data_IF_411495922393
#
_entry.id   IF_411495922393
#
_cell.length_a   1.000
_cell.length_b   1.000
_cell.length_c   1.000
_cell.angle_alpha   90.00
_cell.angle_beta   90.00
_cell.angle_gamma   90.00
#
_symmetry.space_group_name_H-M   'P 1'
#
loop_
_entity.id
_entity.type
_entity.pdbx_description
1 polymer ?
#
# COMPACT_ATOMS: atom_id res chain seq x y z
N UNK A 1 -52.26 3.32 11.96
CA UNK A 1 -51.73 3.23 10.55
C UNK A 1 -50.28 4.75 9.87
N UNK A 2 -50.44 5.65 10.51
CA UNK A 2 -49.34 6.96 10.39
C UNK A 2 -48.34 6.05 10.96
N UNK A 3 -48.19 5.46 12.06
CA UNK A 3 -46.75 5.04 12.68
C UNK A 3 -46.17 4.37 12.10
N UNK A 4 -46.66 3.55 11.32
CA UNK A 4 -46.14 2.14 10.57
C UNK A 4 -45.32 2.46 9.19
N UNK A 5 -46.13 3.43 8.65
CA UNK A 5 -45.04 4.10 7.39
C UNK A 5 -43.95 4.78 8.00
N UNK A 6 -44.04 5.47 8.79
CA UNK A 6 -42.50 6.17 9.38
C UNK A 6 -41.97 5.39 9.60
N UNK A 7 -42.06 4.65 10.17
CA UNK A 7 -40.70 3.28 11.12
C UNK A 7 -40.46 2.71 9.72
N UNK A 8 -41.44 2.56 8.43
CA UNK A 8 -40.72 1.58 7.67
C UNK A 8 -39.76 2.23 6.86
N UNK A 9 -40.24 3.76 6.72
CA UNK A 9 -39.50 4.52 6.02
C UNK A 9 -37.72 4.87 6.92
N UNK A 10 -37.72 4.97 8.28
CA UNK A 10 -36.73 5.16 8.96
C UNK A 10 -36.03 3.81 8.90
N UNK A 11 -36.70 2.17 8.64
CA UNK A 11 -36.06 0.94 8.51
C UNK A 11 -35.44 1.21 7.11
N UNK A 12 -35.83 1.74 6.06
CA UNK A 12 -35.46 2.11 4.71
C UNK A 12 -34.09 3.12 4.65
N UNK A 13 -34.07 4.08 5.95
CA UNK A 13 -33.29 5.03 5.59
C UNK A 13 -31.98 4.39 6.64
N UNK A 14 -32.27 3.85 7.45
CA UNK A 14 -31.02 2.46 7.86
C UNK A 14 -30.14 1.71 7.29
N UNK A 15 -31.36 1.04 6.15
CA UNK A 15 -30.78 0.05 5.20
C UNK A 15 -30.35 0.62 4.35
N UNK A 16 -29.93 1.94 3.01
CA UNK A 16 -29.36 2.60 2.34
C UNK A 16 -28.79 3.71 3.02
N UNK A 17 -28.34 3.28 4.36
CA UNK A 17 -27.14 4.30 4.92
C UNK A 17 -27.71 5.89 4.48
N UNK A 18 -28.97 6.07 4.33
CA UNK A 18 -29.24 7.69 4.23
C UNK A 18 -29.85 8.38 5.55
N UNK A 19 -29.90 9.67 5.61
CA UNK A 19 -29.83 10.35 6.61
C UNK A 19 -31.26 11.24 6.76
N UNK A 20 -32.09 11.64 5.46
CA UNK A 20 -32.91 12.89 5.14
C UNK A 20 -33.55 11.64 4.05
N UNK A 21 -34.74 12.78 4.19
CA UNK A 21 -35.89 12.15 2.81
C UNK A 21 -35.38 12.24 1.74
N UNK A 22 -34.67 13.42 0.86
CA UNK A 22 -34.14 13.70 -0.04
C UNK A 22 -32.98 12.27 -0.62
N UNK A 23 -32.30 12.51 -0.19
CA UNK A 23 -31.19 11.50 0.35
C UNK A 23 -31.68 9.55 -0.05
N UNK A 24 -32.88 9.24 0.51
CA UNK A 24 -33.10 8.32 0.85
C UNK A 24 -33.81 8.22 -1.02
N UNK A 25 -34.86 9.19 -1.31
CA UNK A 25 -35.06 9.10 -2.84
C UNK A 25 -34.74 9.12 -3.73
N UNK A 26 -33.38 9.63 -3.72
CA UNK A 26 -32.05 9.70 -4.47
C UNK A 26 -31.45 8.32 -4.49
N UNK A 27 -31.59 7.59 -3.69
CA UNK A 27 -30.44 6.14 -3.28
C UNK A 27 -31.86 5.28 -4.06
N UNK A 28 -33.10 5.08 -4.11
CA UNK A 28 -33.94 4.43 -4.61
C UNK A 28 -34.34 5.08 -5.57
N UNK A 29 -34.16 6.05 -6.14
CA UNK A 29 -33.89 6.16 -7.66
C UNK A 29 -35.61 6.73 -8.15
N UNK A 30 -36.10 7.39 -7.05
CA UNK A 30 -37.44 8.15 -6.85
C UNK A 30 -37.40 9.54 -7.00
N UNK A 31 -38.40 9.82 -7.38
CA UNK A 31 -39.28 11.47 -6.80
C UNK A 31 -39.61 11.65 -5.42
N UNK A 32 -39.10 12.81 -4.63
CA UNK A 32 -39.66 12.88 -3.37
C UNK A 32 -41.13 12.94 -3.01
N UNK A 33 -41.60 13.57 -4.37
CA UNK A 33 -43.09 13.48 -4.04
C UNK A 33 -43.40 11.73 -4.01
N UNK A 34 -43.05 10.70 -4.68
CA UNK A 34 -43.11 9.27 -4.04
C UNK A 34 -43.14 8.74 -2.98
N UNK A 35 -42.21 9.13 -2.25
CA UNK A 35 -42.46 8.88 -0.72
C UNK A 35 -43.77 9.71 0.23
N UNK A 36 -43.59 11.15 0.07
CA UNK A 36 -44.94 11.54 0.50
C UNK A 36 -46.26 10.73 -0.06
N UNK A 37 -46.57 10.41 -1.43
CA UNK A 37 -47.67 9.33 -1.69
C UNK A 37 -47.17 8.06 -0.64
N UNK A 38 -46.69 7.87 -0.23
CA UNK A 38 -46.42 6.10 0.62
C UNK A 38 -46.60 6.67 1.87
N UNK A 39 -46.94 7.91 2.48
CA UNK A 39 -46.99 8.39 3.46
C UNK A 39 -48.49 8.59 3.61
N UNK A 40 -49.36 9.05 2.51
CA UNK A 40 -50.38 9.44 2.49
C UNK A 40 -51.10 8.03 2.12
N UNK A 41 -50.42 7.09 1.31
CA UNK A 41 -51.49 5.70 1.20
C UNK A 41 -50.91 4.43 1.88
N UNK A 42 -49.92 5.07 2.90
CA UNK A 42 -49.99 3.91 3.74
C UNK A 42 -49.16 2.54 3.68
N UNK A 43 -48.09 2.61 2.14
CA UNK A 43 -47.95 1.33 2.23
C UNK A 43 -46.76 1.70 1.20
N UNK A 44 -46.09 1.27 1.41
CA UNK A 44 -44.50 1.13 0.61
C UNK A 44 -44.61 -0.17 -0.64
N UNK A 45 -44.30 0.47 -1.53
CA UNK A 45 -44.18 -1.18 -3.05
C UNK A 45 -43.53 -1.93 -2.77
N UNK A 46 -43.33 -3.14 -2.72
CA UNK A 46 -42.82 -4.63 -2.02
C UNK A 46 -41.20 -4.09 -3.11
N UNK A 47 -41.42 -3.75 -4.34
CA UNK A 47 -40.42 -3.63 -5.51
C UNK A 47 -39.27 -2.75 -4.71
N UNK A 48 -39.68 -1.66 -3.97
CA UNK A 48 -38.98 -0.49 -3.44
C UNK A 48 -38.23 -1.09 -2.59
N UNK A 49 -39.06 -2.70 -1.81
CA UNK A 49 -38.47 -3.10 -0.26
C UNK A 49 -36.98 -3.69 -1.00
N UNK A 50 -37.36 -4.54 -2.45
CA UNK A 50 -36.19 -5.13 -3.17
C UNK A 50 -34.79 -4.15 -3.23
N UNK A 51 -35.78 -3.11 -3.74
CA UNK A 51 -34.57 -1.87 -4.10
C UNK A 51 -33.46 -1.23 -3.29
N UNK A 52 -33.79 -1.30 -1.89
CA UNK A 52 -33.59 -0.83 -0.87
C UNK A 52 -32.39 -1.78 -0.28
N UNK A 53 -32.83 -3.44 -0.29
CA UNK A 53 -31.47 -4.45 -0.11
C UNK A 53 -30.82 -4.57 -1.22
N UNK A 54 -30.99 -4.04 -2.72
CA UNK A 54 -30.01 -4.55 -3.65
C UNK A 54 -28.97 -3.32 -3.53
N UNK A 55 -29.74 -2.06 -2.92
CA UNK A 55 -28.95 -0.72 -2.29
C UNK A 55 -27.98 -0.75 -1.36
N UNK A 56 -28.48 -1.31 -0.60
CA UNK A 56 -27.50 -1.74 0.43
C UNK A 56 -26.20 -2.91 0.50
N UNK A 57 -26.81 -3.69 -0.25
CA UNK A 57 -25.73 -4.82 -0.95
C UNK A 57 -24.93 -4.72 -2.01
N UNK A 58 -24.95 -3.23 -2.67
CA UNK A 58 -24.61 -2.79 -3.58
C UNK A 58 -23.20 -1.84 -2.64
N UNK A 59 -23.63 -1.13 -1.61
CA UNK A 59 -23.09 -0.26 -0.48
C UNK A 59 -22.44 -1.39 -0.03
N UNK A 60 -22.44 -2.19 0.65
CA UNK A 60 -21.57 -3.54 1.20
C UNK A 60 -20.51 -4.07 0.33
N UNK A 61 -21.06 -4.60 -0.51
CA UNK A 61 -20.08 -4.70 -1.63
C UNK A 61 -19.05 -3.57 -2.40
N UNK A 62 -19.68 -2.54 -2.50
CA UNK A 62 -18.82 -1.17 -2.61
C UNK A 62 -17.74 -1.15 -1.73
N UNK A 63 -18.49 -1.25 -0.16
CA UNK A 63 -17.56 -1.22 0.38
C UNK A 63 -15.99 -2.18 1.13
N UNK A 64 -16.87 -3.35 0.40
CA UNK A 64 -15.59 -4.50 0.30
C UNK A 64 -14.28 -4.16 -0.56
N UNK A 65 -15.07 -3.77 -2.25
CA UNK A 65 -14.28 -3.25 -3.27
C UNK A 65 -13.14 -2.28 -2.86
N UNK A 66 -13.71 -1.12 -2.77
CA UNK A 66 -13.23 -0.26 -1.66
C UNK A 66 -11.73 -0.27 -1.02
N UNK A 67 -12.62 -1.22 -0.06
CA UNK A 67 -11.43 -1.35 1.34
C UNK A 67 -9.84 -2.31 0.48
N UNK A 68 -10.85 -3.35 -0.69
CA UNK A 68 -10.15 -4.04 -1.06
C UNK A 68 -8.48 -3.02 -1.80
N UNK A 69 -9.35 -2.24 -2.68
CA UNK A 69 -8.45 -1.46 -3.58
C UNK A 69 -7.55 -0.35 -2.74
N UNK A 70 -8.56 -0.31 -1.33
CA UNK A 70 -7.91 0.98 -0.39
C UNK A 70 -6.48 0.21 0.00
N UNK A 71 -6.07 -0.86 0.24
CA UNK A 71 -4.92 -1.38 0.83
C UNK A 71 -4.46 -2.37 0.16
N UNK A 72 -3.23 -2.36 0.54
CA UNK A 72 -2.33 -3.44 -0.31
C UNK A 72 -1.22 -4.39 0.84
N UNK A 73 -1.49 -5.17 0.43
CA UNK A 73 -0.41 -5.89 0.98
C UNK A 73 1.18 -6.08 0.47
N UNK A 74 2.17 -5.83 0.23
CA UNK A 74 3.09 -5.79 0.07
C UNK A 74 4.20 -7.19 0.15
N UNK A 75 4.53 -7.97 -0.61
CA UNK A 75 5.46 -8.18 -0.44
C UNK A 75 6.82 -8.60 0.76
N UNK A 76 7.14 -9.59 1.55
CA UNK A 76 7.92 -9.15 2.82
C UNK A 76 9.58 -10.45 2.25
N UNK A 77 10.05 -9.64 2.26
CA UNK A 77 11.79 -10.48 1.64
C UNK A 77 12.35 -11.27 3.24
N UNK A 78 12.64 -11.74 3.47
CA UNK A 78 13.86 -11.74 4.47
C UNK A 78 15.23 -12.28 3.87
N UNK A 79 16.50 -11.50 4.05
CA UNK A 79 17.47 -11.48 3.69
C UNK A 79 18.31 -12.45 4.50
N UNK A 80 18.13 -13.15 5.57
CA UNK A 80 18.98 -14.14 6.37
C UNK A 80 18.75 -15.77 5.15
N UNK A 81 17.41 -16.43 4.01
CA UNK A 81 17.75 -17.11 3.58
C UNK A 81 18.21 -16.66 2.61
N UNK A 82 18.19 -15.86 1.87
CA UNK A 82 18.87 -15.13 0.20
C UNK A 82 20.80 -15.13 0.58
N UNK A 83 21.23 -15.79 1.81
CA UNK A 83 22.51 -15.42 1.58
C UNK A 83 23.21 -16.42 1.46
N UNK A 84 22.74 -17.93 1.01
CA UNK A 84 23.08 -18.98 0.75
C UNK A 84 22.91 -19.48 -0.76
N UNK A 85 21.84 -18.47 -1.48
CA UNK A 85 21.48 -18.59 -3.25
C UNK A 85 21.41 -17.62 -3.77
N UNK A 86 22.39 -16.78 -3.30
CA UNK A 86 21.48 -15.10 -4.42
C UNK A 86 20.78 -14.58 -5.11
N UNK A 87 19.60 -15.13 -4.48
CA UNK A 87 18.20 -14.64 -4.78
C UNK A 87 17.12 -13.96 -3.67
N UNK A 88 16.20 -13.01 -3.87
CA UNK A 88 15.41 -12.81 -2.97
C UNK A 88 14.45 -13.68 -2.46
N UNK A 89 14.45 -14.30 -1.59
CA UNK A 89 13.61 -15.62 -1.49
C UNK A 89 12.25 -15.29 -0.48
N UNK A 90 11.07 -15.29 -0.98
CA UNK A 90 10.05 -14.89 -0.68
C UNK A 90 9.64 -15.67 0.62
N UNK A 91 9.72 -15.44 1.79
CA UNK A 91 9.26 -15.95 3.32
C UNK A 91 8.06 -16.70 3.22
N UNK A 92 7.67 -17.77 3.22
CA UNK A 92 6.59 -18.70 3.31
C UNK A 92 5.50 -18.26 4.91
N UNK A 93 6.21 -18.27 5.46
CA UNK A 93 5.51 -17.62 6.64
C UNK A 93 5.95 -16.11 7.26
N UNK A 94 4.98 -15.26 6.22
CA UNK A 94 4.74 -13.74 6.13
C UNK A 94 4.33 -13.63 7.44
N UNK A 95 5.09 -12.88 8.69
CA UNK A 95 4.16 -11.78 9.55
C UNK A 95 3.08 -11.45 8.97
N UNK A 96 1.90 -11.40 9.74
CA UNK A 96 0.88 -11.34 9.08
C UNK A 96 1.00 -9.51 8.51
N UNK A 97 0.36 -9.49 6.95
CA UNK A 97 1.22 -8.63 5.95
C UNK A 97 0.98 -6.98 6.40
N UNK A 98 2.22 -6.38 6.14
CA UNK A 98 2.05 -4.93 6.71
C UNK A 98 0.75 -4.11 5.40
N UNK A 99 -0.17 -3.44 6.09
CA UNK A 99 -1.05 -3.40 4.94
C UNK A 99 -1.17 -1.49 4.75
N UNK A 100 -0.46 -1.47 3.33
CA UNK A 100 -0.21 0.30 3.30
C UNK A 100 -1.40 0.59 2.63
N UNK A 101 -1.67 2.27 2.33
CA UNK A 101 -2.61 2.42 1.98
C UNK A 101 -1.86 3.00 0.45
N UNK A 102 -2.53 2.54 -0.40
CA UNK A 102 -2.76 2.69 -1.98
C UNK A 102 -2.47 4.25 -2.33
N UNK A 103 -3.25 5.13 -1.82
CA UNK A 103 -2.91 6.29 -2.15
C UNK A 103 -1.66 7.47 -1.41
N UNK A 104 -1.50 6.66 -0.15
CA UNK A 104 -0.18 6.98 0.29
C UNK A 104 1.18 6.76 -0.38
N UNK A 105 0.79 5.33 -1.16
CA UNK A 105 2.28 4.50 -1.69
C UNK A 105 2.20 5.50 -3.11
N UNK A 106 1.40 5.93 -3.88
CA UNK A 106 0.54 6.36 -5.18
C UNK A 106 1.21 8.10 -4.88
N UNK A 107 0.42 8.72 -3.79
CA UNK A 107 0.18 10.08 -3.81
C UNK A 107 1.86 11.04 -2.73
N UNK A 108 2.04 10.21 -1.60
CA UNK A 108 2.94 10.39 -0.77
C UNK A 108 4.46 9.90 -0.76
N UNK A 109 4.78 8.64 -1.34
CA UNK A 109 6.00 8.04 -1.59
C UNK A 109 5.99 8.46 -3.19
N UNK A 110 5.28 8.21 -4.01
CA UNK A 110 5.02 8.48 -5.67
C UNK A 110 5.85 7.28 -6.28
N UNK A 111 5.75 6.18 -5.80
CA UNK A 111 6.07 4.97 -6.87
C UNK A 111 5.12 4.06 -7.13
N UNK A 112 4.97 3.37 -8.01
CA UNK A 112 3.85 2.43 -8.79
C UNK A 112 3.65 0.87 -7.51
N UNK A 113 2.61 0.57 -6.79
CA UNK A 113 2.53 -0.36 -5.97
C UNK A 113 2.93 -1.84 -6.34
N UNK A 114 2.87 -2.36 -7.73
CA UNK A 114 3.40 -3.54 -8.23
C UNK A 114 4.83 -3.62 -8.08
N UNK A 115 5.72 -2.58 -8.15
CA UNK A 115 6.89 -2.52 -8.18
C UNK A 115 7.80 -2.59 -6.74
N UNK A 116 7.00 -2.17 -5.56
CA UNK A 116 7.43 -2.43 -4.16
C UNK A 116 7.25 -3.44 -3.33
N UNK A 117 8.80 -3.90 -2.73
CA UNK A 117 8.30 -4.69 -1.87
C UNK A 117 9.07 -4.36 -0.48
N UNK A 118 8.90 -5.19 1.03
CA UNK A 118 9.13 -4.87 2.38
C UNK A 118 10.66 -5.45 2.52
N UNK A 119 11.67 -4.91 3.05
CA UNK A 119 12.67 -6.15 4.00
C UNK A 119 12.98 -5.17 4.81
N UNK A 120 13.60 -6.53 6.15
CA UNK A 120 14.32 -5.80 7.20
C UNK A 120 15.87 -5.07 6.74
N UNK A 121 16.47 -3.94 7.27
CA UNK A 121 17.75 -4.03 7.53
C UNK A 121 18.40 -4.52 8.40
N UNK A 122 19.62 -5.45 8.00
CA UNK A 122 20.66 -5.88 9.27
C UNK A 122 21.62 -4.72 8.97
N UNK A 123 21.97 -4.84 10.48
CA UNK A 123 22.86 -4.24 11.21
C UNK A 123 22.95 -3.01 11.38
N UNK A 124 24.31 -2.28 11.44
CA UNK A 124 24.20 -0.79 11.82
C UNK A 124 24.96 0.15 10.71
N UNK A 125 25.14 -0.46 9.83
CA UNK A 125 26.23 0.92 8.80
C UNK A 125 25.47 1.51 8.46
N UNK A 126 24.31 1.81 8.24
CA UNK A 126 23.23 2.58 7.59
C UNK A 126 22.39 3.57 9.03
N UNK A 127 22.88 3.29 10.33
CA UNK A 127 22.97 4.12 11.42
C UNK A 127 23.67 5.20 11.10
N UNK A 128 22.67 6.57 11.73
CA UNK A 128 21.38 6.65 11.94
C UNK A 128 19.81 6.76 11.14
N UNK A 129 20.35 6.77 9.65
CA UNK A 129 19.24 6.76 9.11
C UNK A 129 18.43 5.79 8.74
N UNK A 130 18.89 4.22 9.14
CA UNK A 130 17.85 3.31 9.10
C UNK A 130 19.20 2.27 10.52
N UNK A 131 17.79 1.94 11.25
CA UNK A 131 18.46 1.55 12.53
C UNK A 131 18.39 -0.15 12.30
N UNK A 132 19.12 -1.03 12.67
CA UNK A 132 19.05 -2.49 12.88
C UNK A 132 17.83 -3.00 13.09
N UNK A 133 16.89 -3.91 12.24
CA UNK A 133 15.70 -4.23 12.09
C UNK A 133 14.43 -2.99 11.58
N UNK A 134 14.95 -2.16 11.19
CA UNK A 134 14.33 -1.38 10.53
C UNK A 134 13.36 -2.05 9.24
N UNK A 135 12.02 -1.52 9.11
CA UNK A 135 11.61 -2.37 7.76
C UNK A 135 11.52 -1.20 6.81
N UNK A 136 12.25 -1.46 5.33
CA UNK A 136 12.28 -0.70 4.19
C UNK A 136 11.53 -0.71 3.32
N UNK A 137 10.85 -0.24 2.43
CA UNK A 137 10.22 -0.55 1.61
C UNK A 137 11.23 0.23 0.23
N UNK A 138 11.29 -0.85 -0.21
CA UNK A 138 12.32 -1.16 -1.65
C UNK A 138 11.40 -1.14 -3.01
N UNK A 139 11.76 0.09 -3.91
CA UNK A 139 11.12 0.07 -5.10
C UNK A 139 12.00 -0.35 -6.13
N UNK A 140 11.59 -1.27 -6.79
CA UNK A 140 12.67 -2.29 -7.82
C UNK A 140 13.10 -1.19 -8.88
N UNK A 141 14.33 -1.35 -9.37
CA UNK A 141 14.51 -0.91 -10.75
C UNK A 141 16.14 -1.65 -10.77
N UNK A 142 16.26 -1.54 -12.35
CA UNK A 142 17.35 -2.39 -12.85
C UNK A 142 18.80 -1.42 -13.07
N UNK A 143 18.55 0.05 -12.96
CA UNK A 143 19.64 1.23 -13.22
C UNK A 143 19.54 2.26 -12.11
N UNK A 144 20.31 2.31 -12.12
CA UNK A 144 20.76 3.80 -10.67
C UNK A 144 20.17 4.96 -11.74
N UNK A 145 19.21 5.68 -10.65
CA UNK A 145 18.48 6.97 -11.13
C UNK A 145 18.93 7.85 -10.42
N UNK A 146 19.44 8.16 -9.75
CA UNK A 146 20.19 9.30 -8.93
C UNK A 146 20.81 8.59 -7.64
N UNK A 147 21.21 9.78 -7.25
CA UNK A 147 21.78 9.67 -5.48
C UNK A 147 20.94 9.30 -4.84
N UNK A 148 21.31 8.51 -3.79
CA UNK A 148 20.39 7.70 -2.93
C UNK A 148 19.94 6.99 -1.76
N UNK A 149 19.61 6.14 -1.53
CA UNK A 149 20.09 4.78 -0.64
C UNK A 149 19.55 3.47 -1.11
N UNK A 150 20.04 2.60 -1.79
CA UNK A 150 19.53 1.26 -2.72
C UNK A 150 20.19 -0.03 -1.90
N UNK A 151 18.79 -0.40 -2.03
CA UNK A 151 19.47 -2.43 -2.11
C UNK A 151 19.90 -3.27 -3.41
N UNK A 152 21.68 -3.38 -3.45
CA UNK A 152 22.17 -3.92 -4.10
C UNK A 152 22.92 -5.14 -4.13
N UNK A 153 23.09 -5.62 -5.10
CA UNK A 153 24.13 -7.40 -5.03
C UNK A 153 25.18 -7.03 -5.21
N UNK A 154 26.27 -6.71 -4.50
CA UNK A 154 27.96 -7.01 -4.99
C UNK A 154 28.29 -7.95 -4.11
N UNK A 155 29.13 -9.07 -5.19
CA UNK A 155 29.57 -10.14 -5.09
C UNK A 155 29.23 -11.37 -4.31
N UNK A 156 28.09 -11.14 -4.97
CA UNK A 156 26.92 -12.09 -3.86
C UNK A 156 26.10 -11.68 -3.15
N UNK A 157 27.08 -10.88 -2.23
CA UNK A 157 26.37 -9.94 -1.02
C UNK A 157 25.02 -9.32 -1.44
N UNK A 158 24.18 -9.13 -0.67
CA UNK A 158 23.00 -8.09 -0.67
C UNK A 158 23.38 -6.98 0.50
N UNK A 159 23.18 -6.24 -0.06
CA UNK A 159 23.80 -4.60 0.69
C UNK A 159 22.84 -3.54 0.77
N UNK A 160 22.55 -2.80 1.56
CA UNK A 160 21.85 -1.62 1.58
C UNK A 160 22.68 -0.28 2.17
N UNK A 161 23.21 0.50 0.64
CA UNK A 161 24.29 1.13 1.38
C UNK A 161 23.40 2.99 0.42
N UNK A 162 24.16 3.45 0.72
CA UNK A 162 24.15 5.35 0.05
C UNK A 162 25.11 5.16 -1.25
N UNK A 163 24.24 5.13 -2.47
CA UNK A 163 25.06 5.40 -3.73
C UNK A 163 25.07 6.82 -4.05
N UNK A 164 25.94 7.33 -4.49
CA UNK A 164 26.23 8.55 -5.43
C UNK A 164 27.70 8.37 -6.85
N UNK A 165 27.08 9.38 -7.51
CA UNK A 165 27.06 9.25 -8.51
C UNK A 165 28.69 10.00 -8.49
N UNK A 166 29.70 9.34 -9.50
CA UNK A 166 30.98 9.93 -9.65
C UNK A 166 31.47 10.30 -10.70
N UNK A 167 32.69 10.89 -10.97
CA UNK A 167 33.25 10.84 -12.61
C UNK A 167 33.61 9.84 -12.72
N UNK A 168 34.03 8.59 -11.83
CA UNK A 168 34.64 7.36 -11.89
C UNK A 168 33.73 6.07 -12.43
N UNK A 169 32.62 6.56 -11.46
CA UNK A 169 31.54 5.26 -11.25
C UNK A 169 30.76 5.66 -10.11
N UNK A 170 30.75 4.49 -9.44
CA UNK A 170 29.53 4.98 -7.97
C UNK A 170 30.14 5.40 -6.87
N UNK A 171 29.97 5.96 -5.65
CA UNK A 171 30.67 6.03 -4.70
C UNK A 171 29.76 4.87 -3.60
N UNK A 172 30.08 4.39 -2.78
CA UNK A 172 29.11 3.43 -2.03
C UNK A 172 29.30 3.72 -0.50
N UNK A 173 28.31 4.60 0.04
CA UNK A 173 29.01 4.92 1.48
C UNK A 173 27.82 4.07 2.83
N UNK A 174 28.53 4.53 3.70
CA UNK A 174 27.49 3.55 4.66
C UNK A 174 27.09 5.04 5.54
N UNK A 175 26.15 4.92 5.78
CA UNK A 175 25.49 6.95 6.67
C UNK A 175 26.38 6.55 8.11
N UNK A 176 26.42 4.98 8.87
CA UNK A 176 27.51 5.37 9.90
C UNK A 176 28.45 5.58 9.52
N UNK A 177 29.69 6.63 10.02
CA UNK A 177 30.80 7.26 10.11
C UNK A 177 31.59 6.08 10.28
N UNK A 178 31.59 4.86 11.04
CA UNK A 178 32.72 3.80 11.67
C UNK A 178 33.30 2.71 10.53
N UNK A 179 32.19 3.20 9.23
CA UNK A 179 32.12 2.09 7.80
C UNK A 179 32.90 2.86 6.83
N UNK A 180 34.19 2.55 6.53
CA UNK A 180 34.84 3.28 5.47
C UNK A 180 34.15 3.06 3.91
N UNK A 181 33.96 4.64 3.51
CA UNK A 181 33.18 4.62 2.08
C UNK A 181 34.62 3.89 0.81
N UNK A 182 33.54 3.51 -0.08
CA UNK A 182 34.72 2.73 -1.17
C UNK A 182 33.53 3.06 -2.48
N UNK A 183 34.66 3.06 -3.60
CA UNK A 183 34.17 3.45 -4.80
C UNK A 183 34.16 2.14 -6.13
N UNK A 184 32.81 1.57 -7.11
CA UNK A 184 32.99 1.20 -7.96
C UNK A 184 33.42 1.68 -8.99
N UNK A 185 34.22 1.79 -9.77
CA UNK A 185 34.32 2.20 -11.58
C UNK A 185 33.60 1.33 -12.26
N UNK A 186 33.34 2.39 -13.73
CA UNK A 186 32.17 2.28 -14.41
C UNK A 186 32.47 0.50 -14.88
N UNK A 187 34.13 0.17 -15.15
CA UNK A 187 34.20 -0.61 -15.56
C UNK A 187 34.27 -2.24 -14.43
N UNK A 188 34.52 -1.61 -12.99
CA UNK A 188 34.16 -2.84 -12.31
C UNK A 188 32.56 -3.16 -12.24
N UNK A 189 31.71 -2.31 -12.34
CA UNK A 189 30.24 -2.29 -12.37
C UNK A 189 30.26 -3.35 -13.10
N UNK A 190 30.93 -3.64 -14.72
CA UNK A 190 30.63 -4.49 -15.41
C UNK A 190 31.19 -5.91 -15.53
N UNK A 191 32.25 -5.77 -14.33
CA UNK A 191 33.48 -6.96 -14.21
C UNK A 191 33.46 -7.70 -12.99
N UNK A 192 32.48 -7.20 -12.06
CA UNK A 192 32.34 -7.41 -10.73
C UNK A 192 30.78 -8.03 -10.81
N UNK A 193 30.19 -9.03 -10.42
CA UNK A 193 28.98 -8.91 -9.60
C UNK A 193 28.03 -8.20 -8.83
N UNK A 194 27.82 -7.14 -9.74
CA UNK A 194 26.95 -6.20 -9.44
C UNK A 194 25.63 -5.53 -9.66
N UNK A 195 24.42 -5.64 -9.03
CA UNK A 195 23.33 -5.31 -9.58
C UNK A 195 22.43 -5.14 -8.49
N UNK A 196 22.01 -3.79 -9.05
CA UNK A 196 20.60 -2.99 -8.53
C UNK A 196 19.41 -3.60 -8.42
N UNK A 197 18.95 -3.66 -7.11
CA UNK A 197 17.76 -4.75 -6.96
C UNK A 197 16.36 -3.21 -6.77
N UNK A 198 16.54 -2.06 -6.05
CA UNK A 198 16.04 -0.73 -5.94
C UNK A 198 16.56 -0.20 -5.07
N UNK A 199 16.07 1.03 -4.88
CA UNK A 199 15.75 2.32 -4.40
C UNK A 199 15.12 2.23 -3.46
N UNK A 200 15.58 2.56 -2.36
CA UNK A 200 14.68 2.46 -0.79
C UNK A 200 13.94 4.20 -0.95
N UNK A 201 12.70 3.80 -0.72
CA UNK A 201 11.85 5.01 -0.72
C UNK A 201 11.39 5.47 0.49
N UNK A 202 10.77 4.42 1.20
CA UNK A 202 10.97 4.50 2.49
C UNK A 202 11.49 3.58 3.47
N UNK A 203 11.11 4.19 5.14
CA UNK A 203 11.82 3.30 6.45
C UNK A 203 10.65 3.22 7.42
N UNK A 204 10.28 2.72 8.08
CA UNK A 204 10.03 2.24 9.59
C UNK A 204 10.35 1.43 10.44
N UNK A 205 10.72 2.15 11.89
CA UNK A 205 11.82 2.18 12.85
C UNK A 205 11.13 1.94 14.03
N UNK A 206 11.63 1.04 14.64
CA UNK A 206 11.30 1.14 16.17
C UNK A 206 11.81 2.00 16.87
N UNK A 207 11.75 2.88 18.03
CA UNK A 207 12.02 4.54 18.68
C UNK A 207 12.74 3.96 19.82
#
# INVERSE_FOLDING_TARGET
MSADIEKQLDELKILTGTSKIIELANALGVARNTIQNWRTRGKIPERILIKAQQVANDSVNHSIVNNETKYIELDFYDVEVSAGSGSLVVQENQPEGIAFSRNFIINEIGVKPNNIFLMPVRGDSMAPTLQNQAIIMVNRIEEFTGDGIYVFRFDGQLMVKRLQFTKAGLSIVSDNETYEKWELTRKEMTTFDFEIIGEVVWAGQKI
#
